data_IF_705339582113
#
_entry.id   IF_705339582113
#
_cell.length_a   1.000
_cell.length_b   1.000
_cell.length_c   1.000
_cell.angle_alpha   90.00
_cell.angle_beta   90.00
_cell.angle_gamma   90.00
#
_symmetry.space_group_name_H-M   'P 1'
#
loop_
_entity.id
_entity.type
_entity.pdbx_description
1 polymer ?
#
# COMPACT_ATOMS: atom_id res chain seq x y z
N UNK A 1 -9.13 13.39 30.37
CA UNK A 1 -8.14 13.21 29.87
C UNK A 1 -8.34 11.96 30.19
N UNK A 2 -8.42 10.98 28.86
CA UNK A 2 -7.85 9.60 28.71
C UNK A 2 -6.32 9.33 28.40
N UNK A 3 -5.57 9.14 29.49
CA UNK A 3 -4.27 8.78 28.70
C UNK A 3 -4.35 7.43 28.38
N UNK A 4 -3.85 6.98 27.54
CA UNK A 4 -3.54 5.56 26.74
C UNK A 4 -2.65 5.01 27.18
N UNK A 5 -3.00 4.10 28.36
CA UNK A 5 -2.21 3.09 29.29
C UNK A 5 -2.17 1.82 28.52
N UNK A 6 -1.09 1.78 27.72
CA UNK A 6 -0.58 0.04 26.74
C UNK A 6 -1.79 -0.92 26.95
N UNK A 7 -3.30 -0.88 27.07
CA UNK A 7 -3.82 -2.08 26.43
C UNK A 7 -3.80 -1.95 24.94
N UNK A 8 -4.04 -2.94 24.79
CA UNK A 8 -4.11 -3.51 23.09
C UNK A 8 -5.54 -2.38 22.37
N UNK A 9 -5.40 -1.19 21.70
CA UNK A 9 -6.03 -0.43 21.39
C UNK A 9 -7.01 -1.06 20.59
N UNK A 10 -6.76 -2.43 19.68
CA UNK A 10 -7.66 -3.44 18.90
C UNK A 10 -8.96 -3.31 19.57
N UNK A 11 -9.18 -3.23 20.88
CA UNK A 11 -10.26 -3.54 21.71
C UNK A 11 -11.26 -2.69 21.64
N UNK A 12 -10.69 -1.16 21.63
CA UNK A 12 -11.27 -0.07 21.92
C UNK A 12 -11.44 0.98 20.88
N UNK A 13 -11.44 0.62 19.28
CA UNK A 13 -11.73 1.68 18.43
C UNK A 13 -13.33 1.23 18.44
N UNK A 14 -14.40 0.91 19.15
CA UNK A 14 -15.50 1.18 18.46
C UNK A 14 -15.97 2.53 18.01
N UNK A 15 -17.43 2.34 17.15
CA UNK A 15 -17.80 3.53 16.79
C UNK A 15 -18.22 4.21 17.65
N UNK A 16 -18.06 4.04 18.79
CA UNK A 16 -18.99 5.07 19.80
C UNK A 16 -17.60 5.59 20.28
N UNK A 17 -16.59 5.53 20.28
CA UNK A 17 -15.46 5.88 20.90
C UNK A 17 -14.44 6.82 20.09
N UNK A 18 -14.56 6.06 18.48
CA UNK A 18 -14.30 7.17 17.21
C UNK A 18 -15.22 8.74 17.24
N UNK A 19 -16.47 8.65 18.03
CA UNK A 19 -17.20 9.71 17.96
C UNK A 19 -16.91 10.77 18.83
N UNK A 20 -16.56 10.05 20.40
CA UNK A 20 -16.04 11.12 21.14
C UNK A 20 -14.46 11.49 21.26
N UNK A 21 -13.66 10.67 20.50
CA UNK A 21 -12.63 11.55 20.22
C UNK A 21 -13.07 12.06 18.70
N UNK A 22 -13.80 12.58 18.14
CA UNK A 22 -13.82 13.44 17.77
C UNK A 22 -14.48 14.40 17.60
N UNK A 23 -15.10 14.63 18.73
CA UNK A 23 -15.61 15.45 19.49
C UNK A 23 -14.74 16.26 20.10
N UNK A 24 -13.84 15.84 20.82
CA UNK A 24 -12.51 15.82 21.80
C UNK A 24 -11.46 17.04 21.13
N UNK A 25 -11.31 15.95 19.84
CA UNK A 25 -10.01 16.55 18.82
C UNK A 25 -10.76 17.70 18.04
N UNK A 26 -12.25 17.56 17.70
CA UNK A 26 -12.77 19.07 17.50
C UNK A 26 -12.36 20.58 18.72
N UNK A 27 -12.81 20.61 19.32
CA UNK A 27 -12.78 21.66 20.39
C UNK A 27 -11.27 22.18 20.89
N UNK A 28 -10.24 20.54 20.57
CA UNK A 28 -8.72 21.15 21.20
C UNK A 28 -8.51 21.99 20.66
N UNK A 29 -8.00 23.38 20.98
CA UNK A 29 -6.89 24.69 20.47
C UNK A 29 -5.30 23.88 21.19
N UNK A 30 -4.84 23.77 19.73
CA UNK A 30 -3.37 23.56 19.81
C UNK A 30 -2.54 24.53 18.83
N UNK A 31 -1.46 25.59 19.84
CA UNK A 31 -0.60 25.92 19.07
C UNK A 31 0.16 25.66 18.35
N UNK A 32 0.87 24.03 18.74
CA UNK A 32 1.93 23.59 17.80
C UNK A 32 1.60 22.25 17.50
N UNK A 33 2.27 21.50 16.38
CA UNK A 33 2.06 20.59 16.00
C UNK A 33 2.23 19.56 16.88
N UNK A 34 3.27 19.18 17.37
CA UNK A 34 3.94 18.44 18.40
C UNK A 34 3.36 17.73 19.32
N UNK A 35 2.42 18.99 19.88
CA UNK A 35 1.82 18.49 20.80
C UNK A 35 0.56 18.07 20.57
N UNK A 36 0.22 18.68 19.42
CA UNK A 36 -1.35 18.12 18.66
C UNK A 36 -1.20 16.48 18.48
N UNK A 37 -0.44 16.12 17.79
CA UNK A 37 -0.30 14.86 17.52
C UNK A 37 0.11 13.63 18.78
N UNK A 38 0.44 14.24 19.85
CA UNK A 38 1.16 13.60 21.01
C UNK A 38 -1.03 13.55 21.77
N UNK A 39 -1.76 14.34 21.50
CA UNK A 39 -2.93 13.69 21.76
C UNK A 39 -4.08 12.81 20.81
N UNK A 40 -3.57 12.47 19.84
CA UNK A 40 -3.96 11.52 18.67
C UNK A 40 -3.90 10.13 18.95
N UNK A 41 -4.30 9.28 19.20
CA UNK A 41 -4.62 7.80 19.55
C UNK A 41 -3.44 7.61 18.18
N UNK A 42 -2.75 6.49 18.04
CA UNK A 42 -1.83 5.53 17.40
C UNK A 42 -2.79 5.64 15.92
N UNK A 43 -1.65 6.38 15.21
CA UNK A 43 -2.60 6.44 13.68
C UNK A 43 -2.44 4.80 12.79
N UNK A 44 -1.37 4.09 12.88
CA UNK A 44 -1.32 2.93 12.83
C UNK A 44 -2.98 2.14 12.82
N UNK A 45 -3.34 2.63 14.00
CA UNK A 45 -4.70 1.46 14.37
C UNK A 45 -6.06 2.37 13.86
N UNK A 46 -5.74 3.49 13.89
CA UNK A 46 -6.89 4.29 13.31
C UNK A 46 -6.63 4.14 11.35
N UNK A 47 -6.01 3.73 11.08
CA UNK A 47 -6.24 3.29 9.64
C UNK A 47 -6.49 1.95 9.27
N UNK A 48 -6.03 1.00 10.12
CA UNK A 48 -7.04 -0.03 10.08
C UNK A 48 -8.47 -0.26 10.40
N UNK A 49 -8.70 0.72 11.09
CA UNK A 49 -10.09 1.21 11.43
C UNK A 49 -10.85 1.66 10.60
N UNK A 50 -10.28 1.88 9.36
CA UNK A 50 -11.24 2.53 7.85
C UNK A 50 -12.27 1.14 7.58
N UNK A 51 -13.29 1.58 7.11
CA UNK A 51 -13.91 3.49 7.41
C UNK A 51 -14.58 3.73 8.39
N UNK A 52 -14.50 3.17 9.76
CA UNK A 52 -14.93 4.11 10.84
C UNK A 52 -14.23 5.25 11.20
N UNK A 53 -13.13 5.29 11.04
CA UNK A 53 -11.71 6.00 11.39
C UNK A 53 -11.97 7.42 10.45
N UNK A 54 -12.22 7.57 9.29
CA UNK A 54 -12.64 8.37 8.30
C UNK A 54 -12.58 9.93 8.72
N UNK A 55 -13.67 10.36 9.52
CA UNK A 55 -14.23 11.20 10.14
C UNK A 55 -13.09 12.05 11.23
N UNK A 56 -12.37 11.61 11.97
CA UNK A 56 -11.50 11.47 12.67
C UNK A 56 -9.89 11.58 12.32
N UNK A 57 -9.74 10.40 11.29
CA UNK A 57 -8.54 11.19 10.22
C UNK A 57 -8.13 12.18 9.20
N UNK A 58 -9.84 12.72 8.78
CA UNK A 58 -10.06 13.55 8.01
C UNK A 58 -9.70 14.70 9.05
N UNK A 59 -9.97 15.20 10.14
CA UNK A 59 -9.70 15.80 11.19
C UNK A 59 -8.76 15.96 11.83
N UNK A 60 -8.02 15.29 11.83
CA UNK A 60 -6.67 15.18 12.06
C UNK A 60 -5.91 15.96 10.85
N UNK A 61 -5.60 15.64 9.97
CA UNK A 61 -5.21 15.75 8.49
C UNK A 61 -5.86 17.62 8.27
N UNK A 62 -6.66 18.20 8.46
CA UNK A 62 -7.24 19.16 8.53
C UNK A 62 -6.50 20.04 9.26
N UNK A 63 -6.84 19.44 10.61
CA UNK A 63 -6.27 20.49 11.41
C UNK A 63 -4.53 20.54 11.21
N UNK A 64 -3.55 19.38 11.15
CA UNK A 64 -2.16 19.35 11.23
C UNK A 64 -2.08 20.82 10.02
N UNK A 65 -2.67 20.21 8.68
CA UNK A 65 -2.25 21.33 7.36
C UNK A 65 -2.84 22.92 7.90
N UNK A 66 -3.80 23.27 8.70
CA UNK A 66 -3.97 24.43 9.43
C UNK A 66 -3.09 25.22 10.18
N UNK A 67 -2.43 23.97 11.20
CA UNK A 67 -1.52 24.55 11.71
C UNK A 67 -0.06 24.70 11.46
N UNK A 68 0.32 23.98 10.22
CA UNK A 68 1.03 24.68 9.62
C UNK A 68 0.97 25.21 8.86
N UNK A 69 0.00 25.76 7.80
CA UNK A 69 -0.11 27.14 7.53
C UNK A 69 -0.07 27.90 8.07
N UNK A 70 -0.68 28.00 9.50
CA UNK A 70 -0.31 29.38 10.63
C UNK A 70 0.67 29.25 11.21
N UNK A 71 1.77 28.14 11.53
CA UNK A 71 3.23 27.97 11.95
C UNK A 71 3.74 28.17 10.99
N UNK A 72 4.19 28.12 9.80
CA UNK A 72 4.85 28.50 8.57
C UNK A 72 5.79 27.14 8.85
N UNK A 73 5.37 25.97 9.97
CA UNK A 73 6.49 24.99 10.17
C UNK A 73 6.16 23.61 9.01
N UNK A 74 7.04 22.63 8.86
CA UNK A 74 7.07 21.13 8.26
C UNK A 74 5.67 20.43 8.28
N UNK A 75 4.72 20.23 7.13
CA UNK A 75 4.00 18.91 7.53
C UNK A 75 4.50 18.01 7.80
N UNK A 76 3.96 17.21 8.89
CA UNK A 76 4.09 16.18 9.78
C UNK A 76 3.94 14.60 8.77
N UNK A 77 4.76 14.67 8.04
CA UNK A 77 4.13 13.44 6.40
C UNK A 77 4.26 12.22 7.51
N UNK A 78 5.86 11.70 8.18
CA UNK A 78 6.84 10.64 8.45
C UNK A 78 5.26 10.45 9.78
N UNK A 79 4.89 11.29 10.67
CA UNK A 79 4.14 11.25 12.06
C UNK A 79 3.05 10.90 11.75
N UNK A 80 2.40 11.47 10.53
CA UNK A 80 1.23 11.33 9.84
C UNK A 80 0.77 10.14 9.27
N UNK A 81 1.84 9.38 8.96
CA UNK A 81 1.55 7.94 7.81
C UNK A 81 1.20 7.68 6.80
N UNK A 82 1.46 9.72 6.11
CA UNK A 82 0.60 9.65 4.51
C UNK A 82 1.23 8.88 3.90
N UNK A 83 2.44 8.14 3.78
CA UNK A 83 2.83 6.77 2.33
C UNK A 83 1.78 5.96 2.89
N UNK A 84 1.55 5.40 4.43
CA UNK A 84 0.89 3.43 4.38
C UNK A 84 -0.75 4.19 4.58
N UNK A 85 -1.16 5.48 4.89
CA UNK A 85 -2.87 5.79 4.80
C UNK A 85 -3.10 5.85 3.28
N UNK A 86 -1.98 6.55 2.68
CA UNK A 86 -2.53 6.96 0.87
C UNK A 86 -2.93 5.58 0.70
N UNK A 87 -1.76 4.08 0.65
CA UNK A 87 -2.12 3.01 0.06
C UNK A 87 -3.19 2.30 0.79
N UNK A 88 -3.14 2.43 2.23
CA UNK A 88 -4.64 1.38 2.44
C UNK A 88 -5.73 2.18 2.23
N UNK A 89 -6.01 3.55 1.78
CA UNK A 89 -7.08 3.95 1.13
C UNK A 89 -7.44 3.85 -0.48
N UNK A 90 -6.00 3.56 -1.16
CA UNK A 90 -6.05 3.09 -2.74
C UNK A 90 -6.64 1.37 -2.27
N UNK A 91 -6.11 0.83 -1.66
CA UNK A 91 -6.25 -0.79 -1.42
C UNK A 91 -8.36 -0.61 -0.48
N UNK A 92 -8.67 -0.08 -0.48
CA UNK A 92 -9.69 0.61 0.30
C UNK A 92 -10.86 0.41 -0.99
N UNK A 93 -10.23 1.71 -1.61
CA UNK A 93 -11.19 1.91 -2.79
C UNK A 93 -11.23 0.81 -3.80
N UNK A 94 -10.24 -0.22 -3.89
CA UNK A 94 -10.02 -1.20 -5.19
C UNK A 94 -10.85 -1.58 -4.90
N UNK A 95 -10.91 -2.70 -3.51
CA UNK A 95 -11.49 -3.56 -3.22
C UNK A 95 -13.14 -3.62 -2.86
N UNK A 96 -13.51 -2.09 -2.56
CA UNK A 96 -14.73 -1.85 -2.64
C UNK A 96 -15.67 -1.58 -4.15
N UNK A 97 -14.75 -1.25 -4.57
CA UNK A 97 -15.07 -1.28 -6.39
C UNK A 97 -15.05 -2.46 -7.00
N UNK A 98 -14.61 -3.59 -6.55
CA UNK A 98 -14.31 -4.92 -7.02
C UNK A 98 -15.69 -5.30 -7.00
N UNK A 99 -15.96 -5.03 -5.10
CA UNK A 99 -17.46 -6.44 -4.68
C UNK A 99 -18.24 -5.63 -5.16
N UNK A 100 -18.24 -4.17 -5.34
CA UNK A 100 -19.60 -3.64 -6.30
C UNK A 100 -19.95 -3.62 -7.61
N UNK A 101 -18.70 -4.49 -8.50
CA UNK A 101 -19.23 -4.60 -10.14
C UNK A 101 -20.63 -5.55 -10.17
N UNK A 102 -21.40 -4.89 -10.80
CA UNK A 102 -22.49 -5.94 -11.44
C UNK A 102 -22.07 -7.15 -11.99
N UNK A 103 -21.90 -8.27 -11.02
CA UNK A 103 -21.78 -9.43 -11.73
C UNK A 103 -22.78 -10.21 -13.09
N UNK A 104 -22.17 -9.70 -14.31
CA UNK A 104 -22.43 -10.38 -15.30
C UNK A 104 -22.35 -12.00 -15.15
N UNK A 105 -23.31 -12.78 -15.26
CA UNK A 105 -23.89 -14.49 -15.10
C UNK A 105 -22.33 -15.34 -15.38
N UNK A 106 -21.73 -15.50 -14.17
CA UNK A 106 -20.47 -16.67 -14.40
C UNK A 106 -21.15 -17.49 -13.01
N UNK A 107 -20.74 -19.02 -12.99
CA UNK A 107 -21.18 -20.17 -11.81
C UNK A 107 -20.87 -20.13 -10.87
N UNK A 108 -21.39 -20.50 -9.53
CA UNK A 108 -21.22 -20.76 -8.22
C UNK A 108 -19.88 -21.63 -8.29
N UNK A 109 -18.69 -21.39 -7.78
CA UNK A 109 -17.82 -21.87 -7.25
C UNK A 109 -17.95 -21.30 -6.07
N UNK A 110 -17.93 -22.43 -5.02
CA UNK A 110 -18.01 -22.16 -3.64
C UNK A 110 -16.38 -22.17 -2.91
N UNK A 111 -16.10 -20.58 -2.33
CA UNK A 111 -15.22 -20.95 -1.32
C UNK A 111 -16.00 -20.11 -0.54
N UNK A 112 -16.27 -20.64 0.63
CA UNK A 112 -16.10 -20.25 2.16
C UNK A 112 -15.00 -19.70 2.79
N UNK A 113 -15.03 -18.06 2.46
CA UNK A 113 -13.63 -18.08 3.27
C UNK A 113 -14.21 -15.99 3.26
N UNK A 114 -14.95 -15.85 2.63
CA UNK A 114 -15.74 -13.92 3.07
C UNK A 114 -15.56 -14.21 4.40
N UNK A 115 -15.33 -13.97 4.95
CA UNK A 115 -15.45 -13.54 6.12
C UNK A 115 -15.69 -11.61 6.13
N UNK A 116 -16.74 -11.02 6.74
CA UNK A 116 -17.22 -9.97 7.14
C UNK A 116 -17.36 -8.71 5.97
N UNK A 117 -17.29 -9.19 4.94
CA UNK A 117 -17.98 -7.49 4.30
C UNK A 117 -19.29 -7.59 4.51
N UNK A 118 -19.67 -6.52 5.38
CA UNK A 118 -20.65 -5.61 5.29
C UNK A 118 -21.11 -4.73 4.30
N UNK A 119 -21.82 -4.71 3.55
CA UNK A 119 -22.24 -4.13 2.30
C UNK A 119 -21.81 -3.12 2.22
N UNK A 120 -20.59 -2.11 2.21
CA UNK A 120 -20.05 -0.68 2.49
C UNK A 120 -20.55 0.19 1.39
N UNK A 121 -21.65 0.27 1.21
CA UNK A 121 -21.90 1.49 0.19
C UNK A 121 -20.68 2.27 0.29
N UNK A 122 -20.09 2.93 -0.63
CA UNK A 122 -19.40 4.39 -0.82
C UNK A 122 -20.93 5.48 -0.86
N UNK A 123 -20.95 5.85 1.00
CA UNK A 123 -22.20 6.99 0.74
C UNK A 123 -21.34 7.99 0.76
N UNK A 124 -21.98 9.09 0.28
CA UNK A 124 -21.93 10.51 0.12
C UNK A 124 -20.22 11.34 1.44
N UNK A 125 -20.67 10.62 2.50
CA UNK A 125 -19.91 11.13 4.04
C UNK A 125 -18.45 10.20 3.36
N UNK A 126 -18.77 9.61 3.50
CA UNK A 126 -17.32 8.38 3.40
C UNK A 126 -16.53 8.77 2.19
N UNK A 127 -17.13 9.03 0.87
CA UNK A 127 -16.50 10.26 -0.39
C UNK A 127 -16.17 11.77 -0.11
N UNK A 128 -16.93 12.29 0.71
CA UNK A 128 -16.26 13.34 1.29
C UNK A 128 -14.96 13.46 2.44
N UNK A 129 -14.99 12.75 3.28
CA UNK A 129 -13.83 12.91 4.07
C UNK A 129 -12.70 11.78 3.05
N UNK A 130 -12.59 11.02 2.55
CA UNK A 130 -11.85 10.57 1.72
C UNK A 130 -11.14 11.82 0.53
N UNK A 131 -12.23 12.39 -0.02
CA UNK A 131 -11.40 13.87 -0.65
C UNK A 131 -10.41 14.06 -0.31
N UNK A 132 -11.02 14.67 1.13
CA UNK A 132 -10.63 15.86 2.43
C UNK A 132 -9.31 15.15 2.36
N UNK A 133 -9.16 14.47 2.99
CA UNK A 133 -7.77 13.51 3.24
C UNK A 133 -7.08 13.59 2.01
N UNK A 134 -7.37 13.15 1.51
CA UNK A 134 -6.66 13.16 -0.11
C UNK A 134 -5.82 14.11 -0.67
N UNK A 135 -6.71 15.45 -0.76
CA UNK A 135 -6.58 16.56 -0.87
C UNK A 135 -5.87 17.13 -0.17
N UNK A 136 -5.61 16.86 1.21
CA UNK A 136 -4.52 17.54 1.86
C UNK A 136 -3.23 16.59 1.90
N UNK A 137 -3.26 15.78 1.34
CA UNK A 137 -1.95 14.56 0.99
C UNK A 137 -1.54 14.91 -0.25
N UNK A 138 -2.49 15.34 -1.43
CA UNK A 138 -1.59 15.71 -3.22
C UNK A 138 -1.28 17.05 -2.98
N UNK A 139 -1.49 17.66 -1.55
CA UNK A 139 -1.19 19.73 -1.55
C UNK A 139 0.60 19.35 -0.70
N UNK A 140 0.23 18.27 0.28
CA UNK A 140 1.49 18.60 1.20
C UNK A 140 2.54 17.14 1.18
N UNK A 141 2.04 16.73 0.53
CA UNK A 141 2.34 14.97 0.14
C UNK A 141 2.65 15.05 -1.64
N UNK A 142 3.49 15.51 -2.75
CA UNK A 142 2.81 15.33 -3.87
C UNK A 142 3.95 14.40 -4.19
N UNK A 143 4.97 13.94 -3.68
CA UNK A 143 6.05 12.89 -3.96
C UNK A 143 5.21 11.49 -3.88
N UNK A 144 4.06 11.71 -2.69
CA UNK A 144 3.58 10.03 -2.58
C UNK A 144 2.40 9.90 -4.31
N UNK A 145 2.28 11.03 -4.27
CA UNK A 145 1.19 11.00 -5.65
C UNK A 145 1.82 10.56 -6.97
N UNK A 146 3.68 11.11 -6.98
CA UNK A 146 4.34 10.86 -8.26
C UNK A 146 4.86 9.35 -8.07
N UNK A 147 5.35 9.11 -7.06
CA UNK A 147 5.40 7.89 -6.72
C UNK A 147 4.61 6.73 -7.13
N UNK A 148 3.41 6.83 -6.95
CA UNK A 148 2.26 6.06 -7.06
C UNK A 148 1.94 6.22 -8.68
N UNK A 149 1.80 7.74 -9.15
CA UNK A 149 1.84 7.38 -10.66
C UNK A 149 2.89 6.77 -11.66
N UNK A 150 4.03 6.76 -11.10
CA UNK A 150 4.93 6.02 -11.70
C UNK A 150 4.93 4.56 -11.56
N UNK A 151 4.39 4.09 -10.13
CA UNK A 151 4.33 2.43 -10.13
C UNK A 151 3.12 2.17 -11.59
N UNK A 152 1.82 3.12 -11.48
CA UNK A 152 0.90 2.70 -12.46
C UNK A 152 1.39 2.65 -13.74
N UNK A 153 2.26 3.46 -14.22
CA UNK A 153 3.46 3.51 -15.42
C UNK A 153 4.04 2.27 -15.77
N UNK A 154 4.82 1.58 -14.83
CA UNK A 154 5.10 0.68 -14.65
C UNK A 154 4.56 -0.58 -14.43
N UNK A 155 3.30 -0.63 -14.06
CA UNK A 155 2.32 -1.67 -14.11
C UNK A 155 1.60 -1.36 -15.34
N UNK A 156 1.23 -0.70 -16.24
CA UNK A 156 0.60 -0.45 -17.41
C UNK A 156 1.65 -1.22 -18.41
N UNK A 157 2.90 -0.88 -18.51
CA UNK A 157 3.60 -1.17 -19.22
C UNK A 157 3.71 -2.89 -19.40
N UNK A 158 3.65 -3.24 -17.76
CA UNK A 158 4.16 -4.81 -17.64
C UNK A 158 2.55 -5.76 -17.92
N UNK A 159 1.45 -4.96 -17.63
CA UNK A 159 0.42 -5.41 -18.22
C UNK A 159 -0.29 -5.37 -19.72
N UNK A 160 0.40 -4.11 -20.31
CA UNK A 160 0.49 -4.30 -22.23
C UNK A 160 1.41 -5.58 -22.43
N UNK A 161 2.44 -5.99 -21.92
CA UNK A 161 3.41 -6.66 -22.54
C UNK A 161 2.88 -8.00 -22.00
N UNK A 162 2.25 -8.45 -21.21
CA UNK A 162 1.55 -9.76 -20.61
C UNK A 162 -0.05 -9.94 -21.52
N UNK A 163 -0.40 -8.57 -21.84
CA UNK A 163 -1.64 -8.75 -22.91
C UNK A 163 -1.15 -8.62 -24.15
N UNK A 164 -0.22 -8.65 -24.46
CA UNK A 164 0.33 -9.07 -26.50
C UNK A 164 0.09 -10.16 -26.56
N UNK A 165 0.26 -11.29 -26.08
CA UNK A 165 0.22 -12.86 -26.12
C UNK A 165 -1.41 -13.41 -26.48
N UNK A 166 -2.33 -12.50 -26.30
CA UNK A 166 -3.92 -12.76 -26.41
C UNK A 166 -4.39 -13.74 -25.66
N UNK A 167 -3.44 -14.25 -24.97
CA UNK A 167 -4.32 -15.39 -23.81
C UNK A 167 -4.68 -14.53 -22.35
N UNK A 168 -3.96 -13.46 -22.13
CA UNK A 168 -3.60 -12.85 -20.83
C UNK A 168 -4.74 -11.78 -20.85
N UNK A 169 -6.02 -11.64 -19.91
CA UNK A 169 -7.13 -10.47 -19.88
C UNK A 169 -7.41 -10.44 -18.45
N UNK A 170 -7.61 -9.65 -18.03
CA UNK A 170 -8.31 -9.07 -16.59
C UNK A 170 -9.49 -10.06 -16.10
N UNK A 171 -10.71 -10.19 -16.97
CA UNK A 171 -11.95 -10.72 -17.04
C UNK A 171 -12.76 -11.81 -18.17
N UNK A 172 -11.79 -11.80 -19.29
CA UNK A 172 -12.10 -12.71 -20.18
C UNK A 172 -11.16 -13.50 -21.45
N UNK A 173 -9.97 -13.41 -20.42
CA UNK A 173 -8.59 -14.05 -21.08
C UNK A 173 -8.46 -15.62 -20.62
N UNK A 174 -8.24 -16.64 -21.65
CA UNK A 174 -8.11 -17.93 -21.42
C UNK A 174 -6.91 -17.82 -20.05
N UNK A 175 -6.11 -17.11 -19.65
CA UNK A 175 -5.15 -17.12 -18.46
C UNK A 175 -5.96 -15.66 -17.65
N UNK A 176 -6.01 -15.17 -16.47
CA UNK A 176 -6.07 -14.71 -15.39
C UNK A 176 -4.38 -13.53 -15.67
N UNK A 177 -4.44 -12.67 -15.13
CA UNK A 177 -2.75 -11.56 -15.23
C UNK A 177 -2.23 -12.42 -13.80
N UNK A 178 -3.08 -12.96 -12.98
CA UNK A 178 -2.04 -13.39 -11.57
C UNK A 178 -1.29 -14.78 -12.04
N UNK A 179 -2.33 -15.38 -12.94
CA UNK A 179 -1.54 -17.29 -13.60
C UNK A 179 -0.61 -16.58 -14.51
N UNK A 180 -0.64 -15.67 -15.59
CA UNK A 180 0.13 -15.14 -16.26
C UNK A 180 1.78 -14.99 -15.64
N UNK A 181 1.12 -14.01 -14.50
CA UNK A 181 3.05 -13.32 -13.68
C UNK A 181 3.18 -14.83 -13.18
N UNK A 182 2.62 -15.32 -12.50
CA UNK A 182 2.91 -16.96 -11.94
C UNK A 182 3.97 -17.50 -12.88
N UNK A 183 3.14 -18.04 -13.53
CA UNK A 183 3.99 -18.73 -15.22
C UNK A 183 5.37 -17.86 -16.07
N UNK A 184 5.11 -16.54 -15.84
CA UNK A 184 6.36 -15.20 -16.27
C UNK A 184 7.75 -15.78 -15.11
N UNK A 185 7.32 -15.62 -13.74
CA UNK A 185 8.01 -15.84 -12.58
C UNK A 185 8.76 -16.96 -12.83
N UNK A 186 7.63 -18.48 -12.77
CA UNK A 186 8.20 -19.36 -13.03
C UNK A 186 9.73 -19.90 -14.09
N UNK A 187 9.06 -19.37 -15.36
CA UNK A 187 10.01 -19.02 -16.58
C UNK A 187 11.28 -18.98 -16.09
N UNK A 188 11.06 -17.26 -15.41
CA UNK A 188 12.24 -16.72 -14.95
C UNK A 188 13.15 -16.98 -13.95
N UNK A 189 12.46 -17.92 -12.99
CA UNK A 189 13.55 -18.79 -11.87
C UNK A 189 13.83 -20.15 -12.81
N UNK A 190 13.37 -20.66 -14.01
CA UNK A 190 13.87 -21.42 -14.54
C UNK A 190 15.18 -21.13 -15.21
N UNK A 191 15.27 -19.98 -16.11
CA UNK A 191 16.19 -19.53 -16.75
C UNK A 191 17.61 -18.82 -15.94
N UNK A 192 16.90 -18.35 -14.46
CA UNK A 192 18.12 -17.82 -13.52
C UNK A 192 19.07 -19.68 -12.74
N UNK A 193 17.88 -20.45 -12.80
CA UNK A 193 18.67 -21.70 -12.11
C UNK A 193 19.43 -22.76 -13.26
N UNK A 194 19.00 -22.39 -14.38
CA UNK A 194 19.40 -22.79 -15.62
C UNK A 194 21.02 -22.07 -15.87
N UNK A 195 21.11 -21.10 -15.72
CA UNK A 195 22.28 -19.85 -15.98
C UNK A 195 23.20 -19.94 -14.64
N UNK A 196 22.48 -20.20 -13.72
CA UNK A 196 23.38 -20.70 -12.33
C UNK A 196 23.83 -22.27 -12.43
N UNK A 197 23.49 -23.07 -13.26
CA UNK A 197 24.16 -24.28 -13.23
C UNK A 197 25.47 -23.98 -14.50
N UNK A 198 25.00 -23.29 -15.27
CA UNK A 198 26.46 -22.73 -16.22
C UNK A 198 27.22 -22.15 -15.66
N UNK A 199 27.19 -21.10 -14.85
CA UNK A 199 28.32 -20.63 -13.88
C UNK A 199 28.51 -21.52 -13.24
N UNK A 200 28.34 -22.57 -12.56
CA UNK A 200 28.48 -23.68 -11.50
C UNK A 200 29.92 -24.38 -12.75
N UNK A 201 29.24 -25.02 -13.40
CA UNK A 201 30.02 -25.34 -14.74
C UNK A 201 31.31 -24.61 -15.00
N UNK A 202 31.00 -23.57 -15.38
CA UNK A 202 32.17 -22.55 -15.77
C UNK A 202 33.42 -22.64 -14.11
N UNK A 203 32.99 -22.31 -13.33
CA UNK A 203 33.49 -22.44 -12.30
C UNK A 203 34.37 -23.70 -11.66
N UNK A 204 33.27 -24.84 -12.21
CA UNK A 204 34.23 -26.21 -12.23
C UNK A 204 35.62 -26.08 -13.10
N UNK A 205 35.44 -25.75 -14.34
CA UNK A 205 36.30 -26.01 -15.31
C UNK A 205 37.91 -24.82 -15.35
N UNK A 206 37.95 -24.89 -13.75
CA UNK A 206 39.38 -24.01 -13.98
C UNK A 206 40.76 -24.63 -14.35
N UNK A 207 41.16 -24.86 -15.56
CA UNK A 207 42.24 -24.72 -16.22
C UNK A 207 42.04 -23.42 -17.14
N UNK A 208 41.69 -22.54 -16.26
CA UNK A 208 42.05 -20.89 -16.59
C UNK A 208 42.85 -20.02 -16.11
N UNK A 209 43.30 -19.43 -16.88
CA UNK A 209 44.34 -18.30 -16.45
C UNK A 209 43.98 -17.18 -15.17
N UNK A 210 44.70 -16.64 -14.41
CA UNK A 210 44.46 -16.20 -12.67
C UNK A 210 43.99 -13.97 -12.91
N UNK A 211 43.78 -13.62 -14.43
CA UNK A 211 43.17 -12.58 -15.13
C UNK A 211 41.97 -12.37 -14.97
N UNK A 212 41.04 -14.08 -15.29
CA UNK A 212 39.96 -13.52 -14.82
C UNK A 212 38.98 -13.98 -13.73
N UNK A 213 39.41 -14.38 -12.89
CA UNK A 213 39.29 -14.55 -11.83
C UNK A 213 38.12 -13.37 -10.88
N UNK A 214 38.95 -12.24 -10.98
CA UNK A 214 38.68 -10.88 -10.14
C UNK A 214 37.26 -10.31 -10.38
N UNK A 215 37.20 -10.44 -12.47
CA UNK A 215 35.61 -10.39 -13.03
C UNK A 215 34.38 -11.25 -12.32
N UNK A 216 34.75 -12.53 -12.23
CA UNK A 216 34.16 -13.40 -11.85
C UNK A 216 33.50 -13.07 -10.11
N UNK A 217 34.29 -12.64 -9.54
CA UNK A 217 34.15 -12.77 -8.21
C UNK A 217 32.99 -11.45 -7.86
N UNK A 218 32.89 -10.58 -8.72
CA UNK A 218 32.11 -9.27 -8.64
C UNK A 218 30.88 -10.04 -8.94
N UNK A 219 30.47 -10.27 -10.42
CA UNK A 219 29.10 -10.96 -10.76
C UNK A 219 28.73 -12.34 -9.53
N UNK A 220 29.73 -13.48 -9.04
CA UNK A 220 28.87 -13.63 -8.03
C UNK A 220 28.94 -13.07 -6.81
N UNK A 221 28.95 -11.81 -6.49
CA UNK A 221 29.03 -11.03 -5.44
C UNK A 221 27.24 -10.29 -5.49
N UNK A 222 27.30 -9.78 -6.67
CA UNK A 222 25.65 -9.46 -7.36
C UNK A 222 24.71 -10.08 -7.14
N UNK A 223 25.13 -11.48 -7.69
CA UNK A 223 23.82 -12.40 -7.90
C UNK A 223 23.71 -13.03 -6.25
N UNK A 224 24.64 -13.43 -5.29
CA UNK A 224 24.19 -13.28 -3.87
C UNK A 224 23.71 -12.55 -2.89
N UNK A 225 23.97 -11.06 -3.21
CA UNK A 225 22.99 -10.35 -2.62
C UNK A 225 22.00 -10.15 -3.12
N UNK A 226 21.35 -10.08 -4.48
CA UNK A 226 20.13 -10.68 -5.20
C UNK A 226 19.47 -11.55 -4.99
N UNK A 227 19.76 -12.68 -4.29
CA UNK A 227 19.24 -13.74 -3.29
C UNK A 227 19.12 -13.72 -1.91
N UNK A 228 19.65 -12.75 -1.29
CA UNK A 228 19.14 -12.41 0.51
C UNK A 228 18.82 -11.23 0.63
N UNK A 229 17.83 -10.79 -0.54
CA UNK A 229 17.16 -9.20 -0.21
C UNK A 229 15.71 -9.65 -0.52
#
# INVERSE_FOLDING_TARGET
MILYSNAHLSDLIDSHSIQLLTQQIRTVESEDLTTFLQLIPPLSELIKAIPQSLPLLDLVYSKCEKLKNESEAEFPERELWCQQLFQYVLWFIAFNHEANKPTYAQPKSTSETAVYCSNFLFNVTTLTHLRSILGVINRECPKILEEAAQEKLLLDDCLESLGCHGLVNCSTGLIRIFDAVALEMTRHHEKMKAAQQRLKELQKSKTFSGKHRRKLSLWSKVLFLMNNS
#
